data_IF_692711838960
#
_entry.id   IF_692711838960
#
_cell.length_a   1.000
_cell.length_b   1.000
_cell.length_c   1.000
_cell.angle_alpha   90.00
_cell.angle_beta   90.00
_cell.angle_gamma   90.00
#
_symmetry.space_group_name_H-M   'P 1'
#
loop_
_entity.id
_entity.type
_entity.pdbx_description
1 polymer ?
#
# COMPACT_ATOMS: atom_id res chain seq x y z
N UNK A 1 -27.04 -12.39 -29.93
CA UNK A 1 -25.51 -12.06 -30.50
C UNK A 1 -24.65 -10.87 -29.87
N UNK A 2 -23.82 -11.17 -28.36
CA UNK A 2 -23.58 -11.82 -27.77
C UNK A 2 -22.90 -11.68 -26.66
N UNK A 3 -23.39 -12.97 -26.48
CA UNK A 3 -23.70 -12.93 -24.57
C UNK A 3 -22.25 -13.33 -24.05
N UNK A 4 -21.49 -12.05 -23.66
CA UNK A 4 -20.43 -12.40 -22.58
C UNK A 4 -19.66 -11.25 -21.52
N UNK A 5 -20.77 -10.93 -20.52
CA UNK A 5 -20.20 -9.49 -19.52
C UNK A 5 -21.09 -10.59 -18.74
N UNK A 6 -20.93 -11.73 -18.15
CA UNK A 6 -21.15 -12.49 -16.66
C UNK A 6 -20.65 -13.46 -16.42
N UNK A 7 -19.37 -13.35 -16.07
CA UNK A 7 -18.82 -14.43 -14.98
C UNK A 7 -17.24 -13.57 -14.38
N UNK A 8 -17.44 -13.68 -13.52
CA UNK A 8 -16.24 -13.81 -12.53
C UNK A 8 -16.15 -12.32 -11.76
N UNK A 9 -16.53 -11.34 -10.91
CA UNK A 9 -16.25 -10.42 -9.70
C UNK A 9 -15.72 -11.35 -8.29
N UNK A 10 -15.00 -12.04 -8.10
CA UNK A 10 -14.45 -12.67 -7.62
C UNK A 10 -13.21 -12.29 -6.76
N UNK A 11 -13.37 -10.70 -6.15
CA UNK A 11 -12.53 -9.78 -5.83
C UNK A 11 -11.64 -10.39 -4.43
N UNK A 12 -10.64 -11.10 -4.46
CA UNK A 12 -9.67 -11.45 -3.76
C UNK A 12 -9.86 -10.66 -2.38
N UNK A 13 -10.11 -9.73 -2.58
CA UNK A 13 -9.65 -8.21 -2.17
C UNK A 13 -10.37 -8.22 -0.43
N UNK A 14 -10.91 -9.00 0.00
CA UNK A 14 -12.00 -9.19 1.03
C UNK A 14 -11.18 -9.73 1.86
N UNK A 15 -10.15 -10.56 1.73
CA UNK A 15 -9.61 -10.92 3.02
C UNK A 15 -8.26 -10.08 3.01
N UNK A 16 -8.16 -9.30 4.10
CA UNK A 16 -7.01 -8.81 4.13
C UNK A 16 -5.53 -9.21 4.27
N UNK A 17 -5.28 -9.82 3.07
CA UNK A 17 -3.67 -10.44 2.84
C UNK A 17 -2.82 -9.47 2.10
N UNK A 18 -1.47 -9.14 2.82
CA UNK A 18 -0.49 -8.79 1.74
C UNK A 18 -0.10 -9.35 0.80
N UNK A 19 -0.70 -10.67 0.70
CA UNK A 19 -0.05 -11.31 -0.46
C UNK A 19 -0.06 -11.18 -1.67
N UNK A 20 -1.37 -10.00 -1.97
CA UNK A 20 -1.17 -9.02 -3.22
C UNK A 20 0.06 -8.47 -3.29
N UNK A 21 1.10 -8.25 -2.33
CA UNK A 21 2.41 -7.83 -2.87
C UNK A 21 3.64 -8.34 -3.68
N UNK A 22 3.10 -9.61 -3.74
CA UNK A 22 3.73 -10.83 -4.09
C UNK A 22 3.89 -11.46 -4.90
N UNK A 23 3.00 -11.09 -5.98
CA UNK A 23 2.74 -11.50 -7.27
C UNK A 23 4.03 -11.58 -8.64
N UNK A 24 5.01 -12.42 -8.79
CA UNK A 24 6.21 -12.36 -10.00
C UNK A 24 5.68 -11.82 -10.92
N UNK A 25 4.53 -12.63 -11.88
CA UNK A 25 3.81 -12.19 -12.97
C UNK A 25 3.49 -11.25 -13.86
N UNK A 26 3.51 -10.13 -13.17
CA UNK A 26 2.89 -8.42 -13.71
C UNK A 26 4.11 -7.56 -14.04
N UNK A 27 4.61 -8.04 -15.18
CA UNK A 27 5.49 -6.99 -16.05
C UNK A 27 4.64 -5.90 -16.06
N UNK A 28 3.94 -5.54 -15.46
CA UNK A 28 3.36 -3.60 -15.71
C UNK A 28 4.65 -2.90 -15.04
N UNK A 29 4.89 -2.08 -16.01
CA UNK A 29 5.33 -0.48 -15.67
C UNK A 29 5.67 0.31 -14.20
N UNK A 30 4.16 -0.18 -13.47
CA UNK A 30 4.13 0.58 -11.84
C UNK A 30 4.66 -0.07 -11.21
N UNK A 31 5.52 -1.76 -11.17
CA UNK A 31 6.27 -2.18 -10.06
C UNK A 31 7.87 -1.80 -9.87
N UNK A 32 7.63 -0.50 -10.50
CA UNK A 32 9.14 0.68 -10.70
C UNK A 32 9.13 0.84 -9.01
N UNK A 33 10.23 0.58 -8.03
CA UNK A 33 10.55 1.21 -6.44
C UNK A 33 11.29 2.81 -7.05
N UNK A 34 10.67 3.68 -5.86
CA UNK A 34 11.23 4.68 -5.56
C UNK A 34 12.52 4.26 -5.59
N UNK A 35 13.38 5.58 -5.87
CA UNK A 35 14.72 6.10 -5.33
C UNK A 35 15.06 6.07 -3.57
N UNK A 36 15.95 4.82 -3.22
CA UNK A 36 15.97 5.32 -1.60
C UNK A 36 17.36 5.20 -1.78
N UNK A 37 18.10 6.22 -0.83
CA UNK A 37 19.42 6.07 -0.28
C UNK A 37 20.37 4.96 0.37
N UNK A 38 21.20 4.37 0.48
CA UNK A 38 21.83 3.43 1.18
C UNK A 38 21.43 3.59 2.54
N UNK A 39 21.30 4.55 2.61
CA UNK A 39 21.20 4.40 4.69
C UNK A 39 19.85 4.63 4.84
N UNK A 40 18.44 5.03 4.16
CA UNK A 40 17.15 4.65 4.38
C UNK A 40 16.86 2.91 4.09
N UNK A 41 17.43 2.66 3.55
CA UNK A 41 17.43 1.09 2.75
C UNK A 41 17.88 0.15 3.82
N UNK A 42 19.25 1.03 4.51
CA UNK A 42 19.79 -0.01 5.42
C UNK A 42 18.50 -0.50 6.27
N UNK A 43 17.55 0.94 6.72
CA UNK A 43 17.11 1.12 7.87
C UNK A 43 15.94 0.40 7.57
N UNK A 44 15.22 0.08 6.58
CA UNK A 44 13.95 -0.86 5.97
C UNK A 44 14.68 -2.41 6.33
N UNK A 45 15.76 -2.31 5.93
CA UNK A 45 16.04 -3.73 5.86
C UNK A 45 15.80 -4.52 7.29
N UNK A 46 16.92 -3.63 8.38
CA UNK A 46 16.35 -3.80 9.49
C UNK A 46 15.55 -4.06 10.22
N UNK A 47 14.62 -2.73 10.41
CA UNK A 47 12.85 -3.04 10.39
C UNK A 47 12.28 -4.21 9.74
N UNK A 48 12.25 -4.46 8.56
CA UNK A 48 11.51 -5.50 8.01
C UNK A 48 12.11 -7.08 8.71
N UNK A 49 13.44 -7.38 8.36
CA UNK A 49 14.05 -8.21 9.02
C UNK A 49 13.54 -8.46 10.78
N UNK A 50 13.65 -7.82 11.34
CA UNK A 50 12.75 -7.51 12.68
C UNK A 50 11.19 -7.57 12.98
N UNK A 51 10.83 -7.26 11.94
CA UNK A 51 9.00 -7.99 11.49
C UNK A 51 9.03 -9.43 11.57
N UNK A 52 10.05 -9.78 9.98
CA UNK A 52 9.78 -11.28 9.87
C UNK A 52 10.76 -12.24 10.36
N UNK A 53 11.35 -11.32 11.24
CA UNK A 53 11.84 -13.05 12.23
C UNK A 53 11.15 -12.95 13.83
N UNK A 54 9.71 -11.83 14.06
CA UNK A 54 9.12 -12.06 15.05
C UNK A 54 9.94 -11.09 16.12
N UNK A 55 11.05 -10.69 15.95
CA UNK A 55 11.15 -9.79 17.34
C UNK A 55 10.74 -8.98 17.93
N UNK A 56 10.63 -8.13 17.15
CA UNK A 56 9.64 -6.40 16.93
C UNK A 56 10.05 -6.09 18.10
N UNK A 57 11.30 -5.53 18.12
CA UNK A 57 11.86 -4.48 19.11
C UNK A 57 12.13 -3.27 18.73
N UNK A 58 12.12 -3.23 17.47
CA UNK A 58 11.44 -1.56 16.82
C UNK A 58 9.95 -1.28 16.95
N UNK A 59 9.13 -1.46 17.62
CA UNK A 59 7.79 -1.05 17.31
C UNK A 59 7.19 0.33 18.03
N UNK A 60 7.96 0.52 19.11
CA UNK A 60 8.07 1.64 19.69
C UNK A 60 8.55 3.42 18.82
N UNK A 61 7.96 4.41 19.41
CA UNK A 61 8.80 5.57 18.85
C UNK A 61 10.31 5.83 19.13
N UNK A 62 10.23 5.13 20.21
CA UNK A 62 11.77 5.40 21.27
C UNK A 62 12.85 4.34 20.93
N UNK A 63 12.71 3.28 20.25
CA UNK A 63 13.33 2.32 19.50
C UNK A 63 13.65 2.31 18.25
N UNK A 64 12.55 2.92 17.24
CA UNK A 64 12.53 3.45 16.25
C UNK A 64 13.60 4.76 16.18
N UNK A 65 13.45 5.44 17.35
CA UNK A 65 14.91 6.74 17.52
C UNK A 65 15.85 6.06 17.45
N UNK A 66 16.25 5.77 18.67
CA UNK A 66 17.23 4.66 19.07
C UNK A 66 18.19 3.64 17.67
N UNK A 67 17.29 2.87 16.78
CA UNK A 67 17.48 2.80 15.87
C UNK A 67 18.18 3.41 14.55
N UNK A 68 17.22 4.56 14.20
CA UNK A 68 17.69 5.47 13.35
C UNK A 68 18.89 5.72 13.55
N UNK A 69 19.17 6.63 14.79
CA UNK A 69 20.53 7.24 15.52
C UNK A 69 21.61 6.44 15.31
N UNK A 70 21.34 5.23 15.52
CA UNK A 70 22.61 3.96 15.43
C UNK A 70 23.07 3.91 13.86
N UNK A 71 22.15 4.14 13.39
CA UNK A 71 22.42 3.96 11.38
C UNK A 71 22.71 5.14 11.14
N UNK A 72 22.18 5.98 10.93
CA UNK A 72 22.29 6.97 10.76
C UNK A 72 23.80 8.74 11.41
N UNK A 73 23.83 8.67 12.12
CA UNK A 73 24.97 8.93 13.39
C UNK A 73 23.95 10.73 13.84
N UNK A 74 22.44 10.57 13.22
CA UNK A 74 21.76 12.08 13.69
C UNK A 74 20.66 11.67 14.56
N UNK A 75 20.24 12.34 15.38
CA UNK A 75 18.86 11.96 15.94
C UNK A 75 17.87 13.08 15.11
N UNK A 76 16.66 12.35 15.10
CA UNK A 76 15.70 12.74 14.59
C UNK A 76 14.83 12.84 15.50
N UNK A 77 13.74 13.73 15.33
CA UNK A 77 12.47 14.03 16.15
C UNK A 77 10.91 13.51 15.63
N UNK A 78 11.19 12.73 14.14
CA UNK A 78 10.17 12.50 13.73
C UNK A 78 10.60 10.85 13.07
N UNK A 79 9.67 9.89 13.37
CA UNK A 79 9.35 8.56 13.36
C UNK A 79 8.02 7.91 12.18
N UNK A 80 8.69 7.84 10.83
CA UNK A 80 7.21 7.63 10.40
C UNK A 80 7.48 6.43 9.72
N UNK A 81 8.52 5.57 9.85
CA UNK A 81 8.88 3.77 9.44
C UNK A 81 7.76 3.18 10.00
N UNK A 82 6.93 2.25 8.99
CA UNK A 82 6.02 1.81 9.35
C UNK A 82 6.46 0.64 8.43
N UNK A 83 6.83 -0.85 8.69
CA UNK A 83 6.75 -2.02 7.79
C UNK A 83 5.50 -2.37 7.60
N UNK A 84 4.95 -2.83 6.62
CA UNK A 84 3.86 -3.42 6.31
C UNK A 84 3.88 -4.77 7.05
N UNK A 85 3.01 -5.95 7.32
CA UNK A 85 2.43 -7.32 7.64
C UNK A 85 1.83 -8.14 6.59
N UNK A 86 2.76 -9.02 6.39
CA UNK A 86 1.60 -10.06 5.30
C UNK A 86 0.95 -10.27 5.29
N UNK A 87 0.09 -10.61 6.74
CA UNK A 87 -0.86 -11.34 7.27
C UNK A 87 -2.10 -10.34 7.77
N UNK A 88 -1.51 -8.65 7.89
CA UNK A 88 -2.32 -7.73 8.56
C UNK A 88 -2.99 -7.08 7.31
N UNK A 89 -4.38 -6.20 7.76
CA UNK A 89 -4.43 -5.17 6.89
C UNK A 89 -3.15 -3.64 6.98
N UNK A 90 -2.99 -3.72 5.82
CA UNK A 90 -2.57 -2.51 5.89
C UNK A 90 -2.70 -1.20 6.71
N UNK A 91 -2.14 -0.41 7.15
CA UNK A 91 -2.47 1.06 7.42
C UNK A 91 -3.04 1.81 6.45
N UNK A 92 -3.57 2.80 6.79
CA UNK A 92 -4.21 4.03 5.63
C UNK A 92 -3.57 4.62 4.69
N UNK A 93 -3.61 4.31 3.71
CA UNK A 93 -3.14 4.78 2.17
C UNK A 93 -3.38 6.37 2.37
N UNK A 94 -2.11 7.50 2.88
CA UNK A 94 -2.52 8.79 2.62
C UNK A 94 -2.22 9.24 1.53
N UNK A 95 -3.08 10.91 1.36
CA UNK A 95 -3.38 11.10 0.08
C UNK A 95 -1.42 12.17 -0.14
N UNK A 96 -0.58 11.88 1.05
CA UNK A 96 0.17 12.62 0.98
C UNK A 96 1.97 11.43 0.70
N UNK A 97 0.91 10.43 0.34
CA UNK A 97 1.81 9.03 -0.24
C UNK A 97 3.56 8.98 -0.91
N UNK A 98 2.59 10.14 -2.13
CA UNK A 98 3.46 10.69 -2.99
C UNK A 98 4.90 11.30 -2.02
N UNK A 99 4.95 11.89 -1.29
CA UNK A 99 6.03 12.77 -0.73
C UNK A 99 6.75 11.83 0.28
N UNK A 100 5.75 10.77 1.29
CA UNK A 100 6.56 10.13 2.69
C UNK A 100 5.98 8.39 2.30
N UNK A 101 6.59 7.94 1.85
CA UNK A 101 6.76 6.53 1.52
C UNK A 101 7.35 5.32 2.44
N UNK A 102 7.71 6.33 3.58
CA UNK A 102 8.51 5.33 5.28
C UNK A 102 7.13 4.70 5.71
N UNK A 103 5.99 5.23 5.83
CA UNK A 103 4.89 4.14 6.09
C UNK A 103 4.39 3.32 6.15
N UNK A 104 4.95 2.59 4.99
CA UNK A 104 4.43 1.48 3.93
C UNK A 104 5.73 0.98 3.56
N UNK A 105 6.85 0.64 4.27
CA UNK A 105 7.91 -0.17 3.97
C UNK A 105 7.36 -1.38 3.32
N UNK A 106 7.76 -1.95 2.40
CA UNK A 106 7.82 -3.43 2.09
C UNK A 106 8.08 -4.77 3.21
N UNK A 107 8.05 -5.45 3.38
CA UNK A 107 7.47 -6.73 4.07
C UNK A 107 9.11 -7.58 3.97
N UNK A 108 9.23 -7.47 3.20
CA UNK A 108 10.58 -8.19 2.62
C UNK A 108 11.93 -7.38 2.85
N UNK A 109 12.53 -7.95 3.82
CA UNK A 109 14.00 -7.58 3.68
C UNK A 109 15.05 -7.15 2.75
N UNK A 110 14.58 -8.39 1.80
CA UNK A 110 15.94 -8.28 0.62
C UNK A 110 15.15 -7.10 -0.28
N UNK A 111 14.18 -6.45 0.02
CA UNK A 111 13.98 -5.53 -1.17
C UNK A 111 13.49 -4.08 -0.52
N UNK A 112 14.24 -4.00 0.73
CA UNK A 112 14.67 -2.69 1.55
C UNK A 112 14.00 -1.41 1.05
N UNK A 113 12.68 -1.02 0.20
CA UNK A 113 12.18 -0.28 -0.09
C UNK A 113 10.76 -0.14 0.43
N UNK A 114 10.34 0.98 -0.29
CA UNK A 114 8.93 1.52 0.56
C UNK A 114 7.98 0.82 -1.02
N UNK A 115 6.77 0.84 -0.49
CA UNK A 115 5.71 -0.28 -1.73
C UNK A 115 5.75 1.06 -3.31
N UNK A 116 5.07 0.26 -3.89
CA UNK A 116 5.26 0.23 -5.47
C UNK A 116 4.36 1.32 -5.97
N UNK A 117 3.87 1.72 -6.85
CA UNK A 117 2.56 2.71 -7.73
C UNK A 117 1.57 0.99 -7.49
N UNK A 118 1.65 0.21 -8.08
CA UNK A 118 1.13 -0.75 -7.98
C UNK A 118 0.63 -1.76 -6.53
N UNK A 119 1.57 -2.10 -5.95
CA UNK A 119 1.13 -2.13 -4.56
C UNK A 119 0.35 -1.54 -3.65
N UNK A 120 0.84 0.11 -3.78
CA UNK A 120 -0.13 0.93 -3.02
C UNK A 120 -1.47 0.75 -3.83
N UNK A 121 -1.63 0.91 -5.16
CA UNK A 121 -2.94 0.70 -6.17
C UNK A 121 -3.73 -0.85 -5.31
N UNK A 122 -3.34 -1.62 -5.06
CA UNK A 122 -3.77 -3.16 -5.17
C UNK A 122 -4.25 -2.85 -2.88
N UNK A 123 -3.80 -1.96 -2.35
CA UNK A 123 -3.91 -1.83 -1.15
C UNK A 123 -5.47 -1.16 -1.22
N UNK A 124 -5.25 -0.20 -1.95
CA UNK A 124 -6.09 0.70 -2.47
C UNK A 124 -7.84 0.09 -3.15
N UNK A 125 -7.03 -1.62 -3.57
CA UNK A 125 -8.21 -1.93 -4.22
C UNK A 125 -8.69 -2.05 -6.02
N UNK A 126 -7.91 -1.05 -6.15
CA UNK A 126 -7.52 -0.99 -7.72
C UNK A 126 -7.30 -2.21 -8.40
N UNK A 127 -8.18 -2.45 -10.16
CA UNK A 127 -7.61 -3.49 -10.58
C UNK A 127 -6.38 -3.75 -10.92
N UNK A 128 -5.82 -4.41 -11.68
CA UNK A 128 -4.21 -4.81 -12.15
C UNK A 128 -4.19 -4.39 -12.98
N UNK A 129 -5.62 -3.93 -14.19
CA UNK A 129 -5.21 -3.77 -15.58
C UNK A 129 -6.05 -2.25 -15.65
N UNK A 130 -5.86 -1.89 -13.91
CA UNK A 130 -5.75 0.09 -14.20
C UNK A 130 -5.05 0.75 -14.41
N UNK A 131 -4.80 1.82 -15.39
CA UNK A 131 -3.70 2.35 -15.77
C UNK A 131 -3.82 4.25 -14.99
N UNK A 132 -2.46 4.19 -14.28
CA UNK A 132 -2.12 5.66 -14.04
C UNK A 132 -1.36 6.25 -15.19
N UNK A 133 -1.58 7.87 -15.51
CA UNK A 133 -0.80 8.36 -16.11
C UNK A 133 0.00 9.16 -15.41
N UNK A 134 1.10 9.60 -16.40
CA UNK A 134 2.15 10.35 -16.00
C UNK A 134 3.51 9.89 -15.08
N UNK A 135 4.21 10.89 -14.34
CA UNK A 135 5.41 10.49 -13.88
C UNK A 135 4.77 9.94 -12.77
N UNK A 136 5.82 9.06 -11.83
CA UNK A 136 5.22 8.34 -10.57
C UNK A 136 4.94 8.93 -9.51
N UNK A 137 5.74 10.68 -9.35
CA UNK A 137 4.93 11.59 -8.06
C UNK A 137 3.44 11.33 -8.58
N UNK A 138 3.04 11.47 -9.63
CA UNK A 138 1.20 12.15 -9.76
C UNK A 138 0.91 11.04 -9.43
N UNK A 139 1.43 9.54 -10.07
CA UNK A 139 0.82 8.12 -9.90
C UNK A 139 0.17 8.34 -8.43
N UNK A 140 1.46 7.92 -7.42
CA UNK A 140 1.39 8.04 -6.34
C UNK A 140 0.16 8.92 -5.62
N UNK A 141 0.75 10.37 -6.25
CA UNK A 141 -0.80 10.99 -6.04
C UNK A 141 -2.22 10.59 -6.27
N UNK A 142 -2.33 10.28 -7.12
CA UNK A 142 -3.68 10.22 -7.53
C UNK A 142 -4.30 8.60 -6.71
N UNK A 143 -3.25 7.36 -6.20
CA UNK A 143 -3.63 6.35 -5.94
C UNK A 143 -3.84 7.23 -4.39
N UNK A 144 -3.12 7.79 -3.99
CA UNK A 144 -3.73 8.18 -2.11
C UNK A 144 -4.82 9.54 -2.22
N UNK A 145 -4.91 10.31 -3.22
CA UNK A 145 -6.26 10.52 -3.33
C UNK A 145 -7.23 10.38 -3.59
N UNK A 146 -7.60 8.77 -4.10
CA UNK A 146 -8.76 7.88 -4.29
C UNK A 146 -9.14 7.41 -3.30
N UNK A 147 -10.99 7.85 -3.44
CA UNK A 147 -11.65 6.29 -2.61
C UNK A 147 -11.32 5.21 -3.19
N UNK A 148 -11.19 4.65 -2.20
CA UNK A 148 -10.78 3.02 -3.01
C UNK A 148 -11.88 2.38 -3.52
N UNK A 149 -12.07 1.77 -4.69
CA UNK A 149 -13.28 1.09 -5.47
C UNK A 149 -13.71 0.55 -5.06
N UNK A 150 -13.62 -0.68 -4.54
CA UNK A 150 -14.47 -1.81 -3.92
C UNK A 150 -14.96 -0.46 -2.41
N UNK A 151 -14.19 -0.26 -1.64
CA UNK A 151 -15.25 0.94 -0.82
C UNK A 151 -16.36 1.81 -1.71
N UNK A 152 -16.25 2.60 -2.84
CA UNK A 152 -16.69 3.89 -3.43
C UNK A 152 -18.18 2.18 -4.08
N UNK A 153 -17.93 1.24 -4.32
CA UNK A 153 -19.01 0.44 -4.97
C UNK A 153 -20.18 -0.38 -3.62
N UNK A 154 -19.61 -0.12 -2.80
CA UNK A 154 -20.73 -0.43 -1.40
C UNK A 154 -21.51 0.59 -1.14
N UNK A 155 -20.75 2.05 -1.27
CA UNK A 155 -21.81 3.39 -1.08
C UNK A 155 -22.56 3.90 -2.45
N UNK A 156 -22.22 3.48 -3.26
CA UNK A 156 -23.04 3.21 -4.86
C UNK A 156 -24.16 2.15 -4.81
N UNK A 157 -23.93 1.31 -4.06
CA UNK A 157 -24.59 -0.02 -4.04
C UNK A 157 -26.10 0.55 -3.06
N UNK A 158 -25.55 1.21 -1.96
CA UNK A 158 -26.31 1.92 -0.64
C UNK A 158 -27.35 3.16 -1.21
N UNK A 159 -26.66 4.02 -2.15
CA UNK A 159 -27.26 4.64 -2.39
C UNK A 159 -28.35 4.48 -4.11
N UNK A 160 -28.18 3.42 -4.30
CA UNK A 160 -28.74 2.97 -5.60
C UNK A 160 -30.27 2.49 -4.68
N UNK A 161 -30.14 1.96 -3.45
CA UNK A 161 -31.27 1.03 -2.92
C UNK A 161 -32.11 2.22 -2.31
N UNK A 162 -31.30 3.13 -2.10
CA UNK A 162 -32.22 4.66 -1.11
C UNK A 162 -33.05 4.81 -1.95
N UNK A 163 -32.71 5.74 -3.74
CA UNK A 163 -33.11 5.62 -4.25
C UNK A 163 -34.59 4.98 -5.33
N UNK A 164 -34.19 4.14 -5.26
CA UNK A 164 -35.09 2.84 -5.69
C UNK A 164 -36.94 2.65 -4.61
N UNK A 165 -35.76 2.82 -3.23
CA UNK A 165 -37.03 3.23 -1.95
C UNK A 165 -37.99 4.30 -2.18
N UNK A 166 -37.58 5.50 -2.63
CA UNK A 166 -37.74 7.04 -2.70
C UNK A 166 -38.80 7.08 -4.03
N UNK A 167 -38.45 6.42 -4.94
CA UNK A 167 -39.73 6.55 -6.45
C UNK A 167 -40.80 5.51 -6.25
N UNK A 168 -40.48 4.87 -5.49
CA UNK A 168 -42.19 3.51 -5.35
C UNK A 168 -42.91 4.16 -3.91
N UNK A 169 -42.38 5.25 -3.74
CA UNK A 169 -43.52 6.32 -2.50
C UNK A 169 -43.81 7.07 -3.71
#
# INVERSE_FOLDING_TARGET
>A
MSSRCQEHFHSPYIRGSLILLVSPWLQDGYHIPRYHNERDQKVFRLLADDIKSGRNQYTSIDTLKKLYTEVTGHVSNIHKYYVLRLNEPSNTIPAHLFKDGMRHVHPDPEQARSITVREAARLQSFDDDFEFLGPSMAQYKMVGNAVPPAFAKIVAEAVSRLLTIIKEK
#
